data_IF_176497136154
#
_entry.id   IF_176497136154
#
_cell.length_a   1.000
_cell.length_b   1.000
_cell.length_c   1.000
_cell.angle_alpha   90.00
_cell.angle_beta   90.00
_cell.angle_gamma   90.00
#
_symmetry.space_group_name_H-M   'P 1'
#
loop_
_entity.id
_entity.type
_entity.pdbx_description
1 polymer ?
#
# COMPACT_ATOMS: atom_id res chain seq x y z
N UNK A 1 24.17 -10.13 38.31
CA UNK A 1 23.95 -9.54 36.47
C UNK A 1 24.99 -9.35 36.27
N UNK A 2 26.11 -10.26 35.29
CA UNK A 2 27.28 -9.83 35.17
C UNK A 2 27.55 -8.37 34.00
N UNK A 3 28.50 -7.83 34.43
CA UNK A 3 28.67 -6.82 32.95
C UNK A 3 28.83 -7.10 31.71
N UNK A 4 29.54 -8.13 31.91
CA UNK A 4 29.44 -8.85 30.81
C UNK A 4 28.24 -9.28 29.47
N UNK A 5 27.09 -9.93 30.18
CA UNK A 5 25.88 -10.06 29.97
C UNK A 5 25.10 -8.72 29.79
N UNK A 6 25.22 -8.00 30.79
CA UNK A 6 24.52 -6.66 29.83
C UNK A 6 24.86 -6.16 28.24
N UNK A 7 26.69 -5.88 28.56
CA UNK A 7 27.17 -5.75 27.21
C UNK A 7 26.80 -6.76 26.00
N UNK A 8 26.82 -7.81 26.57
CA UNK A 8 26.07 -8.55 25.08
C UNK A 8 24.60 -8.05 24.95
N UNK A 9 23.70 -8.29 25.71
CA UNK A 9 22.62 -7.32 25.31
C UNK A 9 22.43 -6.39 24.92
N UNK A 10 23.30 -5.21 25.40
CA UNK A 10 23.07 -4.17 24.38
C UNK A 10 23.55 -4.49 23.03
N UNK A 11 24.32 -5.34 22.67
CA UNK A 11 25.20 -5.14 21.39
C UNK A 11 23.65 -6.20 20.48
N UNK A 12 23.25 -7.32 20.72
CA UNK A 12 22.06 -7.55 20.57
C UNK A 12 20.97 -6.60 20.39
N UNK A 13 20.46 -5.64 21.28
CA UNK A 13 19.61 -4.56 20.99
C UNK A 13 20.29 -3.78 19.97
N UNK A 14 21.51 -3.37 19.98
CA UNK A 14 21.93 -2.63 18.80
C UNK A 14 21.44 -2.98 17.30
N UNK A 15 21.79 -4.29 17.06
CA UNK A 15 21.67 -4.85 16.17
C UNK A 15 20.26 -5.09 15.27
N UNK A 16 19.61 -5.56 16.29
CA UNK A 16 17.95 -5.05 16.06
C UNK A 16 17.70 -4.17 15.79
N UNK A 17 18.31 -2.84 16.54
CA UNK A 17 17.60 -1.76 16.02
C UNK A 17 18.05 -1.14 14.95
N UNK A 18 19.35 -1.72 14.28
CA UNK A 18 20.21 -1.63 12.79
C UNK A 18 18.44 -2.31 12.25
N UNK A 19 18.56 -3.66 11.97
CA UNK A 19 17.77 -4.44 10.75
C UNK A 19 16.44 -3.62 10.72
N UNK A 20 15.70 -3.42 12.32
CA UNK A 20 14.45 -2.82 12.14
C UNK A 20 14.56 -1.28 11.09
N UNK A 21 16.07 -0.27 11.36
CA UNK A 21 15.79 0.99 10.87
C UNK A 21 15.79 0.46 9.14
N UNK A 22 17.04 -0.87 8.53
CA UNK A 22 16.99 -0.86 6.91
C UNK A 22 15.57 -1.61 6.68
N UNK A 23 14.84 -2.26 7.86
CA UNK A 23 13.25 -2.59 7.10
C UNK A 23 12.22 -1.44 7.09
N UNK A 24 12.41 -0.73 7.88
CA UNK A 24 11.51 0.50 7.90
C UNK A 24 12.26 1.70 6.84
N UNK A 25 13.45 1.89 5.92
CA UNK A 25 14.08 2.17 4.88
C UNK A 25 13.42 2.05 3.76
N UNK A 26 13.75 0.41 3.55
CA UNK A 26 13.29 -0.64 2.35
C UNK A 26 11.42 -0.54 2.12
N UNK A 27 10.63 -0.45 3.41
CA UNK A 27 9.34 0.13 2.92
C UNK A 27 8.87 1.24 2.36
N UNK A 28 9.04 2.27 3.07
CA UNK A 28 8.89 3.62 2.91
C UNK A 28 9.63 4.16 1.42
N UNK A 29 10.37 3.29 0.82
CA UNK A 29 11.10 3.14 -0.53
C UNK A 29 10.02 2.47 -1.58
N UNK A 30 9.54 1.29 -0.73
CA UNK A 30 7.94 0.97 -1.82
C UNK A 30 7.19 1.30 -1.25
N UNK A 31 6.47 2.04 -0.41
CA UNK A 31 5.34 2.88 -0.69
C UNK A 31 5.75 3.99 -1.32
N UNK A 32 6.56 4.76 -1.16
CA UNK A 32 7.10 5.72 -2.22
C UNK A 32 7.05 5.86 -3.82
N UNK A 33 7.39 4.42 -4.04
CA UNK A 33 7.36 3.75 -5.35
C UNK A 33 5.45 3.52 -6.10
N UNK A 34 5.04 2.72 -4.90
CA UNK A 34 3.78 2.41 -4.72
C UNK A 34 2.50 4.13 -5.38
N UNK A 35 2.95 4.99 -4.12
CA UNK A 35 2.21 6.09 -4.60
C UNK A 35 2.47 6.78 -5.82
N UNK A 36 3.53 6.99 -6.30
CA UNK A 36 3.74 6.97 -7.68
C UNK A 36 3.08 6.40 -8.97
N UNK A 37 2.78 4.78 -8.86
CA UNK A 37 2.27 4.29 -9.56
C UNK A 37 0.76 4.27 -9.63
N UNK A 38 0.20 4.59 -8.54
CA UNK A 38 -1.19 4.98 -8.01
C UNK A 38 -1.61 6.86 -8.63
N UNK A 39 -0.56 7.81 -8.04
CA UNK A 39 -0.84 8.73 -9.03
C UNK A 39 -0.29 8.44 -10.89
N UNK A 40 0.41 7.98 -11.07
CA UNK A 40 0.26 8.12 -12.62
C UNK A 40 -1.12 7.08 -13.44
N UNK A 41 -1.03 6.14 -12.74
CA UNK A 41 -2.76 5.72 -13.01
C UNK A 41 -3.92 6.04 -12.57
N UNK A 42 -3.95 6.96 -11.54
CA UNK A 42 -4.69 8.19 -11.07
C UNK A 42 -4.95 8.97 -12.51
N UNK A 43 -4.45 9.77 -13.02
CA UNK A 43 -3.71 10.55 -13.51
C UNK A 43 -4.19 9.82 -14.90
N UNK A 44 -3.81 8.83 -15.15
CA UNK A 44 -3.84 8.76 -17.22
C UNK A 44 -5.60 7.79 -17.03
N UNK A 45 -6.12 7.71 -15.60
CA UNK A 45 -7.58 7.35 -15.75
C UNK A 45 -8.60 9.16 -15.99
N UNK A 46 -8.05 9.76 -15.22
CA UNK A 46 -8.61 11.34 -15.38
C UNK A 46 -8.67 11.97 -17.15
N UNK A 47 -7.26 11.73 -17.18
CA UNK A 47 -6.99 11.94 -18.69
C UNK A 47 -7.92 11.22 -19.43
N UNK A 48 -8.25 10.00 -19.47
CA UNK A 48 -9.39 8.82 -20.49
C UNK A 48 -10.84 9.42 -20.45
N UNK A 49 -11.13 9.61 -19.27
CA UNK A 49 -12.44 10.30 -18.71
C UNK A 49 -12.69 11.90 -19.38
N UNK A 50 -11.72 12.67 -19.42
CA UNK A 50 -11.56 13.85 -20.24
C UNK A 50 -11.09 14.33 -21.56
N UNK A 51 -10.84 13.32 -22.01
CA UNK A 51 -10.93 12.82 -23.18
C UNK A 51 -11.08 11.84 -23.88
N UNK A 52 -12.20 11.67 -23.44
CA UNK A 52 -12.55 9.73 -24.41
C UNK A 52 -12.41 9.71 -25.72
N UNK A 53 -11.77 8.52 -25.82
CA UNK A 53 -11.79 7.80 -27.21
C UNK A 53 -13.30 6.89 -27.71
N UNK A 54 -13.43 6.46 -28.79
CA UNK A 54 -14.55 6.14 -28.79
C UNK A 54 -14.54 4.35 -28.63
N UNK A 55 -13.50 3.66 -28.05
CA UNK A 55 -13.28 2.92 -27.77
C UNK A 55 -13.43 3.20 -25.95
N UNK A 56 -13.10 3.86 -25.43
CA UNK A 56 -13.45 4.65 -24.04
C UNK A 56 -14.79 4.82 -23.32
N UNK A 57 -15.37 5.12 -24.57
CA UNK A 57 -17.27 5.75 -24.44
C UNK A 57 -17.84 4.26 -24.69
N UNK A 58 -17.77 3.24 -25.63
CA UNK A 58 -17.83 1.67 -25.42
C UNK A 58 -17.69 0.99 -24.40
N UNK A 59 -16.12 1.53 -23.73
CA UNK A 59 -15.55 0.21 -22.41
C UNK A 59 -17.07 0.81 -21.65
N UNK A 60 -16.73 2.22 -21.03
CA UNK A 60 -17.75 2.66 -20.11
C UNK A 60 -19.04 2.70 -20.45
N UNK A 61 -20.10 2.35 -21.63
CA UNK A 61 -20.98 2.42 -21.89
C UNK A 61 -21.31 0.62 -21.44
N UNK A 62 -20.35 -0.37 -22.02
CA UNK A 62 -20.75 -2.06 -21.49
C UNK A 62 -20.10 -1.72 -20.01
N UNK A 63 -19.57 -1.09 -18.85
CA UNK A 63 -18.93 -1.39 -17.81
C UNK A 63 -20.27 -1.97 -17.10
N UNK A 64 -19.98 -2.71 -16.29
CA UNK A 64 -21.03 -2.87 -15.06
C UNK A 64 -20.92 -1.68 -14.02
N UNK A 65 -21.42 -0.91 -13.31
CA UNK A 65 -21.56 0.39 -12.71
C UNK A 65 -20.68 -1.14 -11.25
N UNK A 66 -20.18 -0.45 -10.91
CA UNK A 66 -19.48 -1.36 -9.52
C UNK A 66 -20.41 -0.34 -8.57
N UNK A 67 -21.25 -0.85 -7.48
CA UNK A 67 -21.79 -0.61 -6.78
C UNK A 67 -20.87 0.02 -5.62
N UNK A 68 -20.25 1.12 -5.99
CA UNK A 68 -19.07 1.39 -4.57
C UNK A 68 -20.22 2.46 -4.12
N UNK A 69 -21.12 1.90 -3.28
CA UNK A 69 -22.29 2.50 -2.29
C UNK A 69 -21.24 3.43 -1.10
N UNK A 70 -20.53 3.16 -0.40
CA UNK A 70 -19.95 3.84 0.78
C UNK A 70 -18.20 3.26 0.77
N UNK A 71 -17.43 4.59 1.25
CA UNK A 71 -16.25 4.30 1.49
C UNK A 71 -16.00 3.69 2.63
N UNK A 72 -16.94 3.95 3.70
CA UNK A 72 -16.88 2.97 4.80
C UNK A 72 -16.97 1.40 4.71
N UNK A 73 -17.66 0.74 4.18
CA UNK A 73 -18.02 -0.27 3.33
C UNK A 73 -16.98 -1.14 2.76
N UNK A 74 -15.86 -0.69 2.04
CA UNK A 74 -14.84 -0.77 1.27
C UNK A 74 -13.99 -0.98 2.10
N UNK A 75 -13.78 -0.02 2.93
CA UNK A 75 -12.60 -0.27 4.24
C UNK A 75 -13.30 -1.26 5.13
N UNK A 76 -14.29 -1.70 5.51
CA UNK A 76 -14.68 -3.08 6.07
C UNK A 76 -14.52 -4.11 5.58
N UNK A 77 -14.75 -4.26 4.29
CA UNK A 77 -14.59 -5.51 3.46
C UNK A 77 -13.38 -5.97 3.22
N UNK A 78 -12.08 -4.65 3.26
CA UNK A 78 -10.88 -4.83 3.15
C UNK A 78 -10.10 -5.26 4.32
N UNK A 79 -10.64 -4.65 5.18
CA UNK A 79 -10.54 -5.37 6.94
C UNK A 79 -10.44 -6.97 6.78
N UNK A 80 -11.93 -7.33 6.85
CA UNK A 80 -12.19 -8.71 6.71
C UNK A 80 -11.53 -9.58 6.06
N UNK A 81 -11.46 -8.97 4.61
CA UNK A 81 -10.40 -9.82 3.75
C UNK A 81 -8.74 -10.08 4.71
N UNK A 82 -8.10 -9.12 5.01
CA UNK A 82 -6.83 -8.92 5.58
C UNK A 82 -7.22 -9.96 7.21
N UNK A 83 -8.13 -9.91 7.53
CA UNK A 83 -8.87 -10.96 8.91
C UNK A 83 -8.39 -12.65 8.57
N UNK A 84 -9.03 -12.91 7.33
CA UNK A 84 -9.38 -14.61 7.08
C UNK A 84 -7.84 -15.11 6.21
N UNK A 85 -7.43 -13.91 5.81
CA UNK A 85 -5.54 -14.52 5.35
C UNK A 85 -4.78 -14.42 6.56
N UNK A 86 -5.10 -14.50 7.90
CA UNK A 86 -4.43 -14.25 8.94
C UNK A 86 -4.44 -15.49 9.84
#
# INVERSE_FOLDING_TARGET
MSEKMLHNNLEQIKKTINKLQNKIKSTNKKIKNYTKAEQAIRQALLFRLQTPTDETVEYIKNSQTTDYHDHDELLEDLQNENRQES
#
